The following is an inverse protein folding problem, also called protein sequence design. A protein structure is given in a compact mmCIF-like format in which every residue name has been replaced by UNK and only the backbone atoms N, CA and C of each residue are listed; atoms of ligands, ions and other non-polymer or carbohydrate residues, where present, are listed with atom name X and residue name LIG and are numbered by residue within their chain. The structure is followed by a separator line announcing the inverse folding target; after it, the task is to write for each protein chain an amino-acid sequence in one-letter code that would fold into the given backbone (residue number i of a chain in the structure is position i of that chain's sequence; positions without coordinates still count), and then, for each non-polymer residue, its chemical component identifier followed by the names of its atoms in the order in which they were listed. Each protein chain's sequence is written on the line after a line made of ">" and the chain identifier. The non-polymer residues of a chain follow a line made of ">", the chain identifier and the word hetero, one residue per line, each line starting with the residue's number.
data_IF_372102260572
#
_entry.id   IF_372102260572
#
_cell.length_a   1.000
_cell.length_b   1.000
_cell.length_c   1.000
_cell.angle_alpha   90.00
_cell.angle_beta   90.00
_cell.angle_gamma   90.00
#
_symmetry.space_group_name_H-M   'P 1'
#
loop_
_entity.id
_entity.type
_entity.pdbx_description
1 polymer ?
#
# COMPACT_ATOMS: atom_id res chain seq x y z
N UNK A 1 -8.41 1.28 -6.48
CA UNK A 1 -8.40 0.61 -5.19
C UNK A 1 -9.68 -0.37 -4.85
N UNK A 2 -9.54 -1.55 -4.39
CA UNK A 2 -10.67 -2.40 -4.19
C UNK A 2 -11.68 -1.79 -2.76
N UNK A 3 -12.66 -2.20 -2.70
CA UNK A 3 -13.85 -1.98 -1.80
C UNK A 3 -12.93 -3.42 -0.44
N UNK A 4 -12.35 -2.85 0.40
CA UNK A 4 -12.06 -3.22 1.90
C UNK A 4 -12.69 -3.45 2.80
N UNK A 5 -13.78 -3.42 2.34
CA UNK A 5 -14.86 -3.91 3.58
C UNK A 5 -14.84 -5.40 4.17
N UNK A 6 -14.33 -6.75 3.16
CA UNK A 6 -13.93 -7.67 2.96
C UNK A 6 -12.64 -8.39 3.62
N UNK A 7 -12.27 -7.13 4.18
CA UNK A 7 -10.81 -7.27 4.92
C UNK A 7 -11.48 -6.67 6.89
N UNK A 8 -12.59 -6.13 7.03
CA UNK A 8 -13.09 -5.52 8.71
C UNK A 8 -12.66 -6.70 9.09
N UNK A 9 -12.36 -7.66 9.43
CA UNK A 9 -12.16 -8.68 10.04
C UNK A 9 -11.16 -8.82 10.90
N UNK A 10 -10.19 -7.52 10.16
CA UNK A 10 -8.10 -7.80 10.04
C UNK A 10 -8.55 -6.03 10.67
N UNK A 11 -9.39 -4.98 10.46
CA UNK A 11 -9.19 -3.71 10.31
C UNK A 11 -9.24 -3.20 11.85
N UNK A 12 -8.17 -2.22 11.84
CA UNK A 12 -8.14 -2.20 13.21
C UNK A 12 -8.03 -0.16 13.24
N UNK A 13 -7.93 0.32 14.56
CA UNK A 13 -8.28 1.55 14.81
C UNK A 13 -7.44 1.87 14.44
N UNK A 14 -6.70 3.52 14.31
CA UNK A 14 -5.49 4.19 13.52
C UNK A 14 -6.07 5.64 14.04
N UNK A 15 -5.33 6.02 15.37
CA UNK A 15 -5.57 7.38 16.03
C UNK A 15 -7.25 7.49 16.48
N UNK A 16 -7.82 6.14 16.72
CA UNK A 16 -9.19 6.39 16.94
C UNK A 16 -9.83 5.89 16.31
N UNK A 17 -9.53 6.26 14.83
CA UNK A 17 -10.49 5.97 13.31
C UNK A 17 -10.29 4.83 13.09
N UNK A 18 -11.47 4.17 12.55
CA UNK A 18 -11.31 2.57 12.16
C UNK A 18 -11.63 2.69 10.41
N UNK A 19 -12.00 4.18 9.47
CA UNK A 19 -11.68 3.79 8.20
C UNK A 19 -12.95 3.23 7.68
N UNK A 20 -13.31 3.60 6.77
CA UNK A 20 -14.43 3.27 5.76
C UNK A 20 -14.07 1.97 4.67
N UNK A 21 -14.61 2.04 3.44
CA UNK A 21 -14.85 1.19 2.61
C UNK A 21 -13.05 1.42 1.67
N UNK A 22 -12.64 2.40 1.46
CA UNK A 22 -11.13 2.78 1.10
C UNK A 22 -9.87 3.11 1.79
N UNK A 23 -10.17 3.04 3.41
CA UNK A 23 -9.67 3.98 4.22
C UNK A 23 -9.55 3.15 5.48
N UNK A 24 -8.34 2.71 6.00
CA UNK A 24 -7.96 2.15 6.96
C UNK A 24 -6.48 1.41 7.32
N UNK A 25 -6.62 1.17 8.73
CA UNK A 25 -5.84 0.45 9.04
C UNK A 25 -5.79 -1.44 9.61
N UNK A 26 -4.60 -2.07 9.22
CA UNK A 26 -5.24 -3.85 8.95
C UNK A 26 -3.77 -4.37 9.83
N UNK A 27 -4.09 -5.41 9.99
CA UNK A 27 -3.08 -6.19 10.59
C UNK A 27 -3.42 -7.67 9.76
N UNK A 28 -2.58 -7.42 8.62
CA UNK A 28 -2.36 -9.09 8.39
C UNK A 28 -1.81 -10.14 8.92
N UNK A 29 -1.82 -11.60 8.56
CA UNK A 29 -0.96 -12.39 8.41
C UNK A 29 -0.23 -13.01 7.26
N UNK A 30 1.37 -12.30 6.57
CA UNK A 30 1.42 -12.80 5.13
C UNK A 30 2.68 -13.52 5.66
N UNK A 31 2.68 -14.91 4.60
CA UNK A 31 3.95 -15.66 4.78
C UNK A 31 4.24 -15.90 6.48
N UNK A 32 3.28 -15.96 7.50
CA UNK A 32 3.80 -16.53 8.74
C UNK A 32 4.32 -14.62 9.53
N UNK A 33 4.23 -13.97 9.00
CA UNK A 33 4.99 -12.32 8.88
C UNK A 33 3.56 -11.28 9.53
N UNK A 34 3.43 -10.57 11.12
CA UNK A 34 2.41 -9.92 10.86
C UNK A 34 2.96 -8.54 10.01
N UNK A 35 2.12 -8.45 9.31
CA UNK A 35 1.82 -7.22 8.68
C UNK A 35 0.97 -5.83 8.56
N UNK A 36 1.81 -4.97 8.86
CA UNK A 36 0.71 -3.89 8.96
C UNK A 36 0.61 -3.18 8.09
N UNK A 37 -0.75 -2.54 7.42
CA UNK A 37 -1.03 -1.98 6.26
C UNK A 37 -2.27 -0.90 6.72
N UNK A 38 -1.54 0.40 6.21
CA UNK A 38 -2.23 1.71 6.34
C UNK A 38 -2.69 1.91 4.81
N UNK A 39 -3.83 1.60 4.38
CA UNK A 39 -4.85 2.33 2.77
C UNK A 39 -5.78 3.13 3.15
N UNK A 40 -5.07 4.33 2.01
CA UNK A 40 -6.07 5.62 2.14
C UNK A 40 -6.01 6.33 0.45
N UNK A 41 -7.23 6.80 0.64
CA UNK A 41 -7.81 7.33 -0.73
C UNK A 41 -8.21 8.56 -0.44
N UNK A 42 -7.71 9.50 -1.96
CA UNK A 42 -8.09 10.72 -1.85
C UNK A 42 -9.05 11.45 -3.40
N UNK A 43 -9.30 12.30 -3.70
CA UNK A 43 -9.45 12.33 -5.31
C UNK A 43 -8.49 12.68 -5.80
N UNK A 44 -6.86 12.56 -5.82
CA UNK A 44 -5.83 12.41 -6.17
C UNK A 44 -5.00 11.37 -5.92
N UNK A 45 -5.15 10.83 -4.89
CA UNK A 45 -4.03 9.58 -4.80
C UNK A 45 -4.97 8.59 -4.20
N UNK A 46 -4.22 7.33 -4.57
CA UNK A 46 -4.55 5.87 -3.85
C UNK A 46 -3.23 5.42 -3.57
N UNK A 47 -3.25 5.12 -2.12
CA UNK A 47 -1.92 5.09 -1.29
C UNK A 47 -2.42 3.59 -0.10
N UNK A 48 -1.24 2.95 -0.54
CA UNK A 48 -0.69 1.52 0.55
C UNK A 48 0.46 1.58 0.81
N UNK A 49 0.46 1.82 2.43
CA UNK A 49 1.76 1.37 3.54
C UNK A 49 1.58 0.20 3.82
N UNK A 50 2.85 -0.52 3.60
CA UNK A 50 3.10 -1.73 4.14
C UNK A 50 4.35 -2.04 5.38
N UNK A 51 4.18 -2.07 6.18
CA UNK A 51 5.20 -2.47 7.26
C UNK A 51 5.45 -3.51 8.54
N UNK A 52 6.52 -4.02 8.35
CA UNK A 52 6.78 -5.23 9.57
C UNK A 52 7.74 -4.69 10.32
N UNK A 53 7.72 -4.65 11.75
CA UNK A 53 8.37 -4.46 13.37
C UNK A 53 9.77 -4.15 12.89
N UNK A 54 10.35 -5.11 12.14
CA UNK A 54 11.59 -5.53 11.95
C UNK A 54 12.20 -5.63 10.79
N UNK A 55 11.95 -6.37 10.13
CA UNK A 55 12.69 -6.27 8.31
C UNK A 55 11.47 -5.52 7.41
N UNK A 56 12.67 -5.65 6.50
CA UNK A 56 11.36 -4.70 5.33
C UNK A 56 10.87 -5.34 4.37
N UNK A 57 9.18 -5.41 4.27
CA UNK A 57 8.29 -6.45 3.22
C UNK A 57 9.00 -7.17 2.04
N UNK A 58 9.00 -7.61 1.69
CA UNK A 58 9.28 -8.73 0.58
C UNK A 58 8.86 -8.03 -0.71
N UNK A 59 9.71 -8.67 -1.64
CA UNK A 59 8.82 -8.34 -3.09
C UNK A 59 7.60 -9.17 -2.77
N UNK A 60 7.60 -10.27 -2.99
CA UNK A 60 6.06 -11.44 -2.76
C UNK A 60 5.20 -10.76 -1.57
N UNK A 61 5.76 -10.02 -0.42
CA UNK A 61 4.59 -9.57 0.46
C UNK A 61 3.65 -8.84 -0.14
N UNK A 62 4.64 -7.70 -0.97
CA UNK A 62 3.94 -6.44 -1.88
C UNK A 62 3.24 -6.40 -3.08
N UNK A 63 3.73 -8.03 -3.42
CA UNK A 63 2.67 -8.84 -4.41
C UNK A 63 1.56 -8.77 -3.66
N UNK A 64 1.28 -9.60 -3.03
CA UNK A 64 0.24 -10.02 -2.32
C UNK A 64 -1.08 -9.04 -1.48
N UNK A 65 -0.16 -8.03 -1.01
CA UNK A 65 -0.45 -6.98 -0.83
C UNK A 65 -1.19 -6.20 -1.85
N UNK A 66 -0.81 -5.86 -2.85
CA UNK A 66 -1.31 -5.39 -4.21
C UNK A 66 -2.66 -6.29 -4.61
N UNK A 67 -2.35 -7.40 -4.88
CA UNK A 67 -3.64 -8.33 -5.10
C UNK A 67 -5.09 -7.87 -4.00
N UNK A 68 -4.11 -7.89 -2.75
CA UNK A 68 -5.61 -7.43 -1.89
C UNK A 68 -6.33 -5.93 -1.88
N UNK A 69 -5.24 -5.26 -1.96
CA UNK A 69 -5.83 -3.76 -1.90
C UNK A 69 -5.95 -3.14 -3.50
N UNK A 70 -5.69 -3.64 -4.21
CA UNK A 70 -5.40 -2.84 -5.39
C UNK A 70 -6.55 -3.78 -6.64
N UNK A 71 -6.98 -3.21 -7.57
CA UNK A 71 -7.56 -4.18 -8.97
C UNK A 71 -6.61 -4.92 -9.67
N UNK A 72 -6.91 -5.37 -10.39
CA UNK A 72 -5.98 -6.33 -11.32
C UNK A 72 -5.07 -5.84 -12.52
N UNK A 73 -6.15 -5.17 -12.82
CA UNK A 73 -5.85 -3.38 -14.00
C UNK A 73 -5.30 -2.49 -13.37
N UNK A 74 -4.79 -1.92 -12.31
CA UNK A 74 -4.00 -1.09 -11.52
C UNK A 74 -2.96 -1.29 -11.65
N UNK A 75 -2.33 -0.23 -12.35
CA UNK A 75 -1.13 -0.27 -12.03
C UNK A 75 -0.35 0.99 -10.64
N UNK A 76 0.25 0.80 -10.00
CA UNK A 76 0.91 0.97 -8.70
C UNK A 76 2.67 1.06 -9.00
N UNK A 77 3.06 2.32 -8.52
CA UNK A 77 4.01 2.46 -8.28
C UNK A 77 4.72 2.55 -6.55
N UNK A 78 5.94 2.23 -6.66
CA UNK A 78 6.97 2.42 -5.38
C UNK A 78 7.99 4.01 -6.02
N UNK A 79 8.12 4.94 -5.19
CA UNK A 79 8.91 5.89 -5.18
C UNK A 79 10.53 6.27 -4.87
N UNK A 80 11.11 6.13 -5.48
CA UNK A 80 12.07 6.94 -4.44
C UNK A 80 12.74 8.20 -4.58
N UNK A 81 12.01 9.25 -4.00
CA UNK A 81 11.98 10.76 -4.31
C UNK A 81 13.90 11.00 -4.11
N UNK A 82 14.39 12.55 -4.64
CA UNK A 82 15.14 12.97 -4.67
C UNK A 82 15.44 12.87 -2.52
N UNK A 83 16.78 12.69 -2.42
CA UNK A 83 17.54 12.33 -1.19
C UNK A 83 17.00 13.42 0.37
N UNK A 84 16.93 14.70 -0.51
CA UNK A 84 16.09 15.65 0.65
C UNK A 84 14.72 15.57 0.91
N UNK A 85 14.38 14.60 -0.09
CA UNK A 85 12.13 14.65 0.27
C UNK A 85 12.03 13.67 0.60
N UNK A 86 13.51 12.39 0.89
CA UNK A 86 12.96 11.45 2.14
C UNK A 86 12.46 12.06 3.21
N UNK A 87 11.16 11.70 3.25
CA UNK A 87 10.57 11.27 4.69
C UNK A 87 10.52 9.56 5.12
N UNK A 88 11.44 9.55 6.15
CA UNK A 88 11.54 8.19 6.58
C UNK A 88 11.19 8.18 8.12
N UNK A 89 9.83 7.85 7.89
CA UNK A 89 8.94 7.81 9.70
C UNK A 89 9.12 6.97 10.19
N UNK A 90 9.30 5.19 9.44
CA UNK A 90 9.15 3.56 9.69
C UNK A 90 10.25 3.13 8.71
N UNK A 91 11.50 2.92 9.26
CA UNK A 91 12.30 2.03 8.41
C UNK A 91 12.03 0.81 7.58
N UNK A 92 11.36 -0.30 8.48
CA UNK A 92 10.71 -1.06 7.23
C UNK A 92 9.24 -0.98 6.66
N UNK A 93 9.29 0.43 5.94
CA UNK A 93 7.72 0.86 5.34
C UNK A 93 7.83 0.91 4.10
N UNK A 94 7.59 0.21 3.08
CA UNK A 94 7.18 -0.06 1.52
C UNK A 94 6.06 0.86 1.34
N UNK A 95 5.90 1.57 0.73
CA UNK A 95 4.79 2.26 -0.13
C UNK A 95 4.05 1.90 -1.30
N UNK A 96 3.23 1.70 -2.26
CA UNK A 96 2.84 1.53 -3.36
C UNK A 96 1.47 2.93 -3.28
N UNK A 97 1.29 3.51 -4.40
CA UNK A 97 0.97 4.68 -5.01
C UNK A 97 0.74 4.89 -6.31
N UNK A 98 -0.76 5.46 -6.50
CA UNK A 98 -1.48 5.35 -7.79
C UNK A 98 -2.32 6.86 -7.81
N UNK A 99 -2.15 7.55 -8.86
CA UNK A 99 -2.70 8.64 -9.09
C UNK A 99 -4.32 8.49 -9.66
N UNK A 100 -5.27 9.26 -8.89
CA UNK A 100 -6.87 8.81 -9.34
C UNK A 100 -6.77 9.28 -10.95
N UNK A 101 -6.31 10.58 -11.28
CA UNK A 101 -7.10 11.13 -12.39
C UNK A 101 -6.15 11.15 -12.91
N UNK A 102 -5.14 10.88 -13.30
CA UNK A 102 -3.77 9.60 -14.59
C UNK A 102 -3.05 8.71 -14.19
N UNK A 103 -3.19 8.01 -15.56
CA UNK A 103 -2.20 7.15 -15.86
C UNK A 103 -0.88 7.06 -15.28
N UNK A 104 -0.51 6.27 -14.67
CA UNK A 104 0.95 5.95 -14.43
C UNK A 104 1.46 5.53 -15.95
N UNK A 105 2.67 6.04 -16.42
CA UNK A 105 3.08 5.86 -17.76
C UNK A 105 3.92 4.26 -17.78
N UNK A 106 3.52 3.73 -18.14
CA UNK A 106 4.73 1.94 -18.74
C UNK A 106 6.06 2.36 -19.45
N UNK A 107 6.72 1.69 -18.77
CA UNK A 107 8.23 2.04 -19.32
C UNK A 107 7.87 1.20 -21.26
N UNK A 108 8.71 1.47 -21.96
CA UNK A 108 8.49 0.81 -23.38
C UNK A 108 9.00 -0.87 -23.22
N UNK A 109 8.01 -1.65 -23.52
CA UNK A 109 8.00 -3.51 -23.38
C UNK A 109 9.29 -4.07 -24.08
N UNK A 110 10.41 -3.24 -24.60
CA UNK A 110 11.51 -3.62 -24.35
C UNK A 110 12.87 -3.58 -23.51
N UNK A 111 12.01 -2.62 -22.75
CA UNK A 111 13.31 -1.94 -21.34
C UNK A 111 12.51 -3.07 -19.99
N UNK A 112 11.44 -4.69 -20.27
CA UNK A 112 11.55 -5.01 -19.25
C UNK A 112 11.54 -6.55 -19.36
#
# INVERSE_FOLDING_TARGET
>A
MKNLNYLNNYRVKLFGEIGDEYNGAFFLLIDDIETFVIAAKTDEWEHVSVSHKNVTPSWDTMCKIKDMFFEDNETVMQLHPPKEDYINIHEHCLHMWRPVKDKIKMPPDFMV
#
